data_IF_813881154430
#
_entry.id   IF_813881154430
#
_cell.length_a   1.000
_cell.length_b   1.000
_cell.length_c   1.000
_cell.angle_alpha   90.00
_cell.angle_beta   90.00
_cell.angle_gamma   90.00
#
_symmetry.space_group_name_H-M   'P 1'
#
loop_
_entity.id
_entity.type
_entity.pdbx_description
1 polymer ?
#
# COMPACT_ATOMS: atom_id res chain seq x y z
N UNK A 1 67.24 2.60 -37.95
CA UNK A 1 67.51 3.16 -37.55
C UNK A 1 66.16 4.19 -38.73
N UNK A 2 65.28 4.24 -38.45
CA UNK A 2 64.07 5.52 -38.68
C UNK A 2 62.43 5.41 -37.80
N UNK A 3 62.53 6.44 -36.71
CA UNK A 3 61.89 6.62 -36.16
C UNK A 3 60.74 7.33 -36.87
N UNK A 4 59.46 6.61 -36.41
CA UNK A 4 58.84 7.58 -37.43
C UNK A 4 57.32 7.84 -36.25
N UNK A 5 57.48 8.83 -35.72
CA UNK A 5 56.45 9.34 -34.45
C UNK A 5 55.03 10.02 -36.01
N UNK A 6 54.14 10.30 -34.52
CA UNK A 6 53.01 11.35 -34.98
C UNK A 6 51.83 10.29 -35.61
N UNK A 7 50.21 10.83 -35.04
CA UNK A 7 49.60 11.58 -34.21
C UNK A 7 48.72 10.72 -33.42
N UNK A 8 48.59 11.46 -31.94
CA UNK A 8 47.66 12.60 -31.84
C UNK A 8 46.24 12.01 -31.95
N UNK A 9 45.26 11.14 -31.88
CA UNK A 9 43.95 11.61 -31.49
C UNK A 9 43.41 11.24 -30.41
N UNK A 10 43.62 12.78 -29.56
CA UNK A 10 42.74 13.13 -28.27
C UNK A 10 41.33 13.18 -28.58
N UNK A 11 40.71 11.93 -28.33
CA UNK A 11 39.07 11.67 -28.71
C UNK A 11 38.56 12.64 -27.02
N UNK A 12 38.03 13.90 -27.17
CA UNK A 12 37.50 14.68 -26.25
C UNK A 12 36.25 13.67 -25.93
N UNK A 13 36.54 12.59 -24.54
CA UNK A 13 35.26 12.36 -24.00
C UNK A 13 34.36 13.84 -23.69
N UNK A 14 33.61 14.42 -24.45
CA UNK A 14 32.74 14.88 -24.34
C UNK A 14 31.13 14.33 -23.72
N UNK A 15 31.68 14.26 -22.15
CA UNK A 15 30.28 14.19 -21.13
C UNK A 15 29.10 14.38 -21.40
N UNK A 16 28.18 13.32 -21.78
CA UNK A 16 27.21 13.70 -21.87
C UNK A 16 26.54 14.94 -21.26
N UNK A 17 26.14 15.90 -21.86
CA UNK A 17 25.26 17.24 -20.90
C UNK A 17 24.60 16.46 -20.14
N UNK A 18 24.30 16.77 -18.65
CA UNK A 18 23.65 15.99 -17.69
C UNK A 18 22.33 16.31 -17.84
N UNK A 19 21.00 16.18 -18.34
CA UNK A 19 19.82 15.79 -17.81
C UNK A 19 19.33 16.22 -17.02
N UNK A 20 19.77 17.11 -16.01
CA UNK A 20 18.77 18.00 -15.06
C UNK A 20 17.60 18.03 -15.76
N UNK A 21 16.78 17.03 -15.77
CA UNK A 21 15.36 17.42 -16.29
C UNK A 21 14.80 17.21 -14.86
N UNK A 22 14.58 18.90 -14.23
CA UNK A 22 13.90 19.07 -13.28
C UNK A 22 12.33 18.86 -13.74
N UNK A 23 11.92 17.32 -13.57
CA UNK A 23 10.92 17.38 -13.87
C UNK A 23 9.69 17.48 -12.99
N UNK A 24 8.94 18.31 -12.71
CA UNK A 24 8.17 18.57 -11.85
C UNK A 24 6.65 17.35 -12.29
N UNK A 25 6.96 16.75 -11.29
CA UNK A 25 6.38 15.38 -11.22
C UNK A 25 4.88 15.78 -10.77
N UNK A 26 4.19 16.38 -11.47
CA UNK A 26 2.51 16.28 -12.15
C UNK A 26 2.08 15.06 -11.79
N UNK A 27 1.85 14.67 -10.56
CA UNK A 27 0.93 13.36 -10.44
C UNK A 27 -0.27 13.40 -11.99
N UNK A 28 -0.50 12.56 -12.14
CA UNK A 28 -1.24 11.85 -13.02
C UNK A 28 -2.85 12.05 -12.50
N UNK A 29 -3.66 12.99 -13.50
CA UNK A 29 -4.81 13.03 -12.91
C UNK A 29 -5.82 12.29 -12.28
N UNK A 30 -5.77 11.24 -12.26
CA UNK A 30 -6.00 10.11 -11.86
C UNK A 30 -5.97 9.99 -10.40
N UNK A 31 -4.57 10.49 -9.82
CA UNK A 31 -3.58 10.06 -8.53
C UNK A 31 -4.73 10.49 -7.02
N UNK A 32 -5.32 11.77 -7.45
CA UNK A 32 -5.99 12.58 -6.51
C UNK A 32 -7.80 11.14 -6.48
N UNK A 33 -8.40 11.96 -7.52
CA UNK A 33 -9.08 10.85 -7.56
C UNK A 33 -8.95 9.66 -6.68
N UNK A 34 -7.99 8.52 -7.42
CA UNK A 34 -7.71 7.23 -6.83
C UNK A 34 -7.71 7.15 -5.17
N UNK A 35 -7.43 8.05 -4.49
CA UNK A 35 -7.13 8.39 -3.13
C UNK A 35 -8.57 8.80 -2.81
N UNK A 36 -9.22 9.83 -3.01
CA UNK A 36 -10.66 10.02 -2.97
C UNK A 36 -11.33 8.65 -2.96
N UNK A 37 -11.06 8.10 -3.58
CA UNK A 37 -12.47 6.57 -4.33
C UNK A 37 -11.44 5.44 -2.68
N UNK A 38 -10.51 5.57 -2.15
CA UNK A 38 -9.95 4.41 -1.09
C UNK A 38 -11.05 5.22 0.08
N UNK A 39 -10.51 6.59 0.13
CA UNK A 39 -11.53 7.00 1.55
C UNK A 39 -12.73 7.18 1.33
N UNK A 40 -13.26 6.89 0.40
CA UNK A 40 -15.06 7.47 0.51
C UNK A 40 -15.81 6.43 -0.25
N UNK A 41 -14.95 5.31 -1.19
CA UNK A 41 -16.05 4.79 -2.06
C UNK A 41 -15.76 2.85 -1.21
N UNK A 42 -16.59 2.30 -0.92
CA UNK A 42 -16.49 1.01 -0.31
C UNK A 42 -16.30 0.06 -2.02
N UNK A 43 -14.92 -0.86 -1.41
CA UNK A 43 -14.69 -1.74 -2.49
C UNK A 43 -13.80 -2.43 -2.02
N UNK A 44 -13.51 -4.00 -2.59
CA UNK A 44 -13.05 -5.07 -2.51
C UNK A 44 -14.23 -5.98 -1.65
N UNK A 45 -13.38 -7.60 -1.87
CA UNK A 45 -13.57 -8.32 -1.13
C UNK A 45 -14.80 -8.16 0.68
N UNK A 46 -14.24 -7.35 1.22
CA UNK A 46 -15.00 -6.75 2.42
C UNK A 46 -16.19 -5.62 2.50
N UNK A 47 -16.49 -4.82 1.32
CA UNK A 47 -17.06 -3.57 0.76
C UNK A 47 -17.35 -2.68 1.96
N UNK A 48 -16.03 -1.75 2.17
CA UNK A 48 -15.50 -1.22 3.31
C UNK A 48 -14.32 -0.01 2.88
N UNK A 49 -14.62 1.00 3.42
CA UNK A 49 -13.81 2.49 3.02
C UNK A 49 -12.84 1.84 3.78
N UNK A 50 -11.06 2.62 3.18
CA UNK A 50 -10.13 2.66 3.94
C UNK A 50 -10.07 3.88 5.02
N UNK A 51 -9.21 3.51 5.65
CA UNK A 51 -8.70 4.45 6.92
C UNK A 51 -7.67 5.32 6.21
N UNK A 52 -7.13 6.65 6.41
CA UNK A 52 -6.29 7.11 6.40
C UNK A 52 -4.71 6.75 6.69
N UNK A 53 -4.93 5.72 7.26
CA UNK A 53 -3.46 5.28 7.17
C UNK A 53 -2.99 3.94 6.55
N UNK A 54 -4.02 3.60 6.21
CA UNK A 54 -4.03 2.14 5.06
C UNK A 54 -4.14 2.89 3.33
N UNK A 55 -4.93 4.08 3.40
CA UNK A 55 -4.90 5.08 2.36
C UNK A 55 -3.31 5.06 1.98
N UNK A 56 -2.61 5.81 2.52
CA UNK A 56 -1.09 6.70 2.84
C UNK A 56 -0.14 5.59 2.53
N UNK A 57 -0.51 4.07 3.23
CA UNK A 57 0.26 3.05 2.68
C UNK A 57 -0.16 2.87 1.07
N UNK A 58 -1.02 2.39 0.64
CA UNK A 58 -1.87 1.86 -0.81
C UNK A 58 -0.83 3.20 -1.68
N UNK A 59 -1.59 4.41 -1.41
CA UNK A 59 -0.59 5.32 -2.35
C UNK A 59 0.68 4.97 -2.58
N UNK A 60 1.48 5.00 -1.72
CA UNK A 60 2.76 5.36 -1.43
C UNK A 60 3.19 4.02 -2.16
N UNK A 61 2.50 2.55 -2.16
CA UNK A 61 2.83 1.69 -2.90
C UNK A 61 2.86 1.73 -4.62
N UNK A 62 1.87 2.06 -4.75
CA UNK A 62 1.10 2.71 -6.15
C UNK A 62 1.93 3.76 -6.76
N UNK A 63 2.88 4.49 -5.89
CA UNK A 63 3.47 5.65 -6.41
C UNK A 63 4.64 4.89 -6.67
N UNK A 64 4.81 4.20 -5.76
CA UNK A 64 6.69 3.76 -6.31
C UNK A 64 6.81 3.05 -8.41
N UNK A 65 4.88 1.78 -7.94
CA UNK A 65 4.98 1.52 -9.54
C UNK A 65 4.54 2.24 -10.64
N UNK A 66 3.87 3.30 -9.79
CA UNK A 66 3.76 4.19 -11.22
C UNK A 66 4.94 5.56 -11.80
N UNK A 67 6.29 5.48 -10.92
CA UNK A 67 7.27 5.97 -10.66
C UNK A 67 8.50 4.79 -11.63
N UNK A 68 8.03 3.92 -11.28
CA UNK A 68 8.60 2.57 -12.06
C UNK A 68 10.08 2.45 -10.91
N UNK A 69 10.24 2.85 -10.19
CA UNK A 69 10.60 2.38 -8.90
C UNK A 69 11.15 1.34 -8.72
N UNK A 70 9.96 0.54 -8.42
CA UNK A 70 9.36 -0.60 -8.08
C UNK A 70 9.28 -1.14 -6.65
N UNK A 71 9.06 -1.84 -6.09
CA UNK A 71 8.57 -2.53 -4.91
C UNK A 71 9.93 -3.62 -4.34
N UNK A 72 10.68 -3.14 -3.26
CA UNK A 72 11.51 -3.80 -2.51
C UNK A 72 11.03 -3.75 -0.72
N UNK A 73 11.21 -5.06 -0.53
CA UNK A 73 10.81 -5.26 1.04
C UNK A 73 12.35 -5.85 1.50
N UNK A 74 12.62 -5.87 2.65
CA UNK A 74 13.65 -6.32 3.72
C UNK A 74 13.78 -7.55 3.63
N UNK A 75 12.65 -8.80 3.62
CA UNK A 75 12.71 -9.68 3.99
C UNK A 75 13.46 -10.47 2.31
N UNK A 76 13.31 -9.97 1.38
CA UNK A 76 13.33 -10.28 -0.23
C UNK A 76 14.90 -9.98 0.02
N UNK A 77 15.56 -10.80 -1.09
CA UNK A 77 16.73 -10.81 -0.80
C UNK A 77 17.25 -9.83 -1.47
N UNK A 78 18.58 -9.69 -1.54
CA UNK A 78 19.06 -8.26 -2.15
C UNK A 78 19.21 -8.30 -3.53
N UNK A 79 18.69 -7.18 -4.07
CA UNK A 79 18.72 -6.52 -5.05
C UNK A 79 17.05 -6.99 -5.81
N UNK A 80 16.20 -7.77 -5.20
CA UNK A 80 14.79 -8.38 -5.91
C UNK A 80 14.03 -7.15 -5.60
N UNK A 81 13.40 -6.98 -6.81
CA UNK A 81 12.83 -5.92 -7.66
C UNK A 81 12.11 -6.14 -8.03
N UNK A 82 10.51 -5.56 -7.29
CA UNK A 82 9.40 -5.78 -7.89
C UNK A 82 9.14 -5.04 -9.02
N UNK A 83 8.47 -4.89 -10.81
CA UNK A 83 8.81 -4.22 -11.64
C UNK A 83 9.47 -3.24 -11.63
N UNK A 84 10.68 -3.05 -11.40
CA UNK A 84 12.19 -1.97 -11.43
C UNK A 84 11.91 -1.34 -13.07
N UNK A 85 11.84 -0.40 -13.17
CA UNK A 85 12.22 0.22 -14.36
C UNK A 85 10.91 0.36 -15.17
N UNK A 86 9.97 -0.13 -14.65
CA UNK A 86 8.15 -0.53 -15.86
C UNK A 86 7.40 0.43 -14.55
N UNK A 87 7.16 1.60 -15.30
CA UNK A 87 6.08 2.29 -14.91
C UNK A 87 4.65 1.99 -15.24
N UNK A 88 3.77 1.88 -14.06
CA UNK A 88 2.80 1.28 -14.17
C UNK A 88 1.65 2.58 -14.66
N UNK A 89 0.80 2.09 -15.72
CA UNK A 89 -0.51 2.88 -15.69
C UNK A 89 -1.48 2.32 -15.78
N UNK A 90 -2.59 2.92 -15.26
CA UNK A 90 -4.38 2.32 -15.63
C UNK A 90 -4.61 2.17 -16.61
N UNK A 91 -4.18 2.18 -17.78
CA UNK A 91 -4.50 1.22 -19.37
C UNK A 91 -3.53 0.17 -19.28
N UNK A 92 -2.81 -0.19 -18.58
CA UNK A 92 -2.55 -1.68 -18.46
C UNK A 92 -3.30 -2.97 -18.17
N UNK A 93 -2.87 -4.28 -18.85
CA UNK A 93 -3.28 -4.95 -17.80
C UNK A 93 -3.33 -5.45 -16.60
N UNK A 94 -4.30 -4.72 -15.62
CA UNK A 94 -3.97 -4.95 -14.07
C UNK A 94 -4.35 -6.16 -13.32
N UNK A 95 -4.67 -7.06 -14.09
CA UNK A 95 -5.35 -8.69 -13.46
C UNK A 95 -3.64 -9.12 -13.50
N UNK A 96 -3.26 -9.27 -14.91
CA UNK A 96 -1.66 -10.13 -14.93
C UNK A 96 -0.87 -9.58 -14.41
N UNK A 97 -0.91 -7.58 -13.68
CA UNK A 97 -0.27 -7.43 -12.88
C UNK A 97 -0.07 -8.19 -11.44
N UNK A 98 -1.60 -7.95 -11.12
CA UNK A 98 -1.82 -8.45 -10.01
C UNK A 98 -1.56 -10.40 -9.67
N UNK A 99 -1.65 -10.75 -10.68
CA UNK A 99 -1.35 -12.58 -10.41
C UNK A 99 0.16 -12.33 -10.61
N UNK A 100 0.96 -11.62 -11.22
CA UNK A 100 2.62 -11.78 -11.33
C UNK A 100 3.12 -11.21 -9.91
N UNK A 101 2.05 -10.33 -8.85
CA UNK A 101 2.55 -9.82 -8.12
C UNK A 101 2.15 -11.21 -7.17
N UNK A 102 1.13 -11.65 -6.99
CA UNK A 102 0.64 -12.65 -6.16
C UNK A 102 2.04 -14.10 -6.04
N UNK A 103 2.14 -14.44 -7.57
CA UNK A 103 3.71 -14.96 -7.77
C UNK A 103 4.36 -14.95 -7.26
N UNK A 104 4.42 -13.56 -7.17
CA UNK A 104 6.13 -13.10 -6.32
C UNK A 104 6.08 -12.93 -5.10
N UNK A 105 5.34 -12.78 -4.83
CA UNK A 105 4.37 -13.27 -2.51
C UNK A 105 4.94 -14.43 -2.67
N UNK A 106 4.68 -15.50 -3.22
CA UNK A 106 5.28 -16.64 -3.04
C UNK A 106 6.10 -17.01 -3.59
N UNK A 107 6.83 -17.07 -4.54
CA UNK A 107 8.43 -16.82 -4.19
C UNK A 107 8.98 -16.73 -3.32
N UNK A 108 8.82 -15.18 -2.95
CA UNK A 108 9.43 -14.95 -1.29
C UNK A 108 8.65 -15.22 0.33
N UNK A 109 7.84 -15.92 -0.09
CA UNK A 109 7.19 -16.22 1.31
C UNK A 109 7.14 -15.24 1.91
N UNK A 110 6.62 -13.95 1.79
CA UNK A 110 6.35 -12.88 2.74
C UNK A 110 4.96 -13.17 3.93
N UNK A 111 5.47 -14.52 4.80
CA UNK A 111 4.36 -14.77 5.68
C UNK A 111 3.59 -14.02 7.05
N UNK A 112 4.01 -13.11 7.29
CA UNK A 112 4.10 -12.33 8.90
C UNK A 112 3.25 -10.96 8.37
N UNK A 113 2.98 -10.26 7.28
CA UNK A 113 2.28 -9.12 7.54
C UNK A 113 1.55 -9.13 6.18
N UNK A 114 0.37 -10.00 5.64
CA UNK A 114 -0.41 -9.93 4.64
C UNK A 114 0.13 -9.60 3.49
N UNK A 115 -0.67 -9.76 2.04
CA UNK A 115 -0.49 -9.84 1.03
C UNK A 115 -0.21 -8.31 0.55
N UNK A 116 1.40 -7.90 0.34
CA UNK A 116 1.86 -6.67 0.79
C UNK A 116 1.82 -5.25 -0.71
N UNK A 117 1.89 -6.63 -1.80
CA UNK A 117 2.03 -6.12 -3.60
C UNK A 117 0.43 -6.60 -3.84
N UNK A 118 0.10 -7.76 -3.76
CA UNK A 118 -1.38 -7.84 -4.65
C UNK A 118 -2.28 -6.96 -3.85
N UNK A 119 -1.90 -6.55 -2.43
CA UNK A 119 -3.31 -5.70 -1.72
C UNK A 119 -3.28 -4.63 -2.49
N UNK A 120 -2.20 -3.78 -2.45
CA UNK A 120 -2.40 -2.04 -3.68
C UNK A 120 -3.13 -2.28 -5.06
N UNK A 121 -2.48 -3.60 -5.26
CA UNK A 121 -2.86 -3.50 -7.13
C UNK A 121 -3.86 -4.19 -7.33
N UNK A 122 -4.61 -5.08 -5.89
CA UNK A 122 -6.17 -5.10 -6.33
C UNK A 122 -6.94 -4.03 -5.96
N UNK A 123 -6.87 -3.08 -5.12
CA UNK A 123 -7.35 -1.57 -4.84
C UNK A 123 -7.37 -0.88 -6.61
N UNK A 124 -5.73 -0.71 -7.15
CA UNK A 124 -6.20 -0.16 -8.20
C UNK A 124 -6.75 -1.04 -9.50
N UNK A 125 -7.00 -2.40 -9.29
CA UNK A 125 -8.36 -3.29 -10.46
C UNK A 125 -9.29 -2.44 -9.84
N UNK A 126 -9.77 -2.23 -8.26
CA UNK A 126 -11.60 -1.99 -8.44
C UNK A 126 -11.55 -0.70 -8.86
N UNK A 127 -10.39 0.37 -8.49
CA UNK A 127 -10.60 1.41 -8.85
C UNK A 127 -10.86 1.91 -10.36
N UNK A 128 -10.09 1.08 -11.36
CA UNK A 128 -10.33 1.06 -13.13
C UNK A 128 -11.88 0.17 -12.92
N UNK A 129 -12.00 -0.64 -12.52
CA UNK A 129 -13.82 -0.51 -12.64
C UNK A 129 -14.47 -0.05 -12.00
N UNK A 130 -13.94 0.48 -10.94
CA UNK A 130 -15.62 1.71 -10.72
C UNK A 130 -15.11 3.05 -12.04
N UNK A 131 -14.26 3.22 -12.44
CA UNK A 131 -13.96 4.25 -13.77
C UNK A 131 -14.54 3.50 -14.57
N UNK A 132 -14.65 2.36 -14.88
CA UNK A 132 -15.59 2.11 -16.11
C UNK A 132 -16.95 1.92 -15.66
N UNK A 133 -17.55 1.67 -14.15
CA UNK A 133 -19.01 1.45 -14.31
C UNK A 133 -19.42 2.93 -13.88
N UNK A 134 -18.93 4.01 -14.71
CA UNK A 134 -19.79 5.67 -14.48
C UNK A 134 -19.22 6.09 -13.29
N UNK A 135 -18.60 5.77 -12.06
CA UNK A 135 -18.24 6.20 -10.61
C UNK A 135 -19.99 5.98 -10.12
N UNK A 136 -20.09 4.73 -9.91
CA UNK A 136 -21.60 4.59 -9.33
C UNK A 136 -21.38 5.19 -7.71
N UNK A 137 -22.37 6.03 -7.77
CA UNK A 137 -22.97 7.08 -6.19
C UNK A 137 -22.26 5.89 -4.97
N UNK A 138 -21.04 6.33 -3.77
CA UNK A 138 -21.28 5.25 -2.74
C UNK A 138 -22.87 5.40 -2.63
N UNK A 139 -22.81 3.54 -2.37
CA UNK A 139 -23.91 3.20 -1.87
C UNK A 139 -23.69 3.83 0.23
N UNK A 140 -24.84 4.00 0.43
CA UNK A 140 -24.85 4.87 1.92
C UNK A 140 -23.91 3.86 2.56
N UNK A 141 -22.83 3.96 3.61
CA UNK A 141 -22.16 3.16 3.79
C UNK A 141 -23.10 2.41 5.43
N UNK A 142 -23.19 1.18 5.09
CA UNK A 142 -24.11 0.25 5.98
C UNK A 142 -23.49 0.66 7.15
N UNK A 143 -24.33 1.48 8.27
CA UNK A 143 -24.17 2.22 9.62
C UNK A 143 -23.43 1.25 10.48
N UNK A 144 -22.75 0.58 10.21
CA UNK A 144 -22.24 -0.14 10.80
C UNK A 144 -20.74 0.08 11.82
N UNK A 145 -20.88 1.69 11.64
CA UNK A 145 -19.09 2.30 12.40
C UNK A 145 -20.06 3.18 13.85
N UNK A 146 -21.52 2.62 14.07
CA UNK A 146 -21.79 2.49 15.39
C UNK A 146 -22.08 2.03 16.70
N UNK A 147 -22.21 0.30 15.77
CA UNK A 147 -22.05 -0.65 17.00
C UNK A 147 -20.96 -1.02 17.96
N UNK A 148 -19.87 -0.67 17.51
CA UNK A 148 -18.00 -1.28 18.27
C UNK A 148 -18.40 -0.21 19.33
N UNK A 149 -18.47 0.95 19.23
CA UNK A 149 -18.35 1.71 20.38
C UNK A 149 -19.66 1.68 21.83
N UNK A 150 -20.62 1.46 21.09
CA UNK A 150 -21.71 0.77 22.00
C UNK A 150 -21.26 -0.71 23.06
N UNK A 151 -21.00 -1.76 21.96
CA UNK A 151 -20.17 -2.66 22.59
C UNK A 151 -19.54 -2.67 24.08
N UNK A 152 -18.19 -1.37 23.80
CA UNK A 152 -17.15 -1.14 24.57
C UNK A 152 -18.12 -0.20 25.79
N UNK A 153 -18.75 0.14 25.55
CA UNK A 153 -19.41 1.30 27.08
C UNK A 153 -20.56 0.10 27.81
N UNK A 154 -20.96 -1.01 27.16
CA UNK A 154 -21.79 -1.91 27.74
C UNK A 154 -20.72 -3.30 28.93
N UNK A 155 -19.47 -3.40 27.63
CA UNK A 155 -18.44 -3.94 28.72
C UNK A 155 -17.61 -3.15 29.87
N UNK A 156 -17.75 -1.87 29.62
CA UNK A 156 -17.46 -1.10 31.15
C UNK A 156 -18.56 -0.53 31.92
N UNK A 157 -19.82 -1.18 31.35
CA UNK A 157 -20.72 -0.86 32.83
C UNK A 157 -20.88 -2.08 33.56
N UNK A 158 -20.84 -3.09 33.51
CA UNK A 158 -20.54 -4.03 34.28
C UNK A 158 -19.55 -3.73 35.60
N UNK A 159 -20.20 -3.27 36.92
CA UNK A 159 -18.94 -3.42 37.53
C UNK A 159 -18.38 -4.58 37.86
N UNK A 160 -17.28 -4.18 38.37
CA UNK A 160 -16.55 -5.21 38.63
C UNK A 160 -17.22 -6.04 39.75
N UNK A 161 -17.42 -6.89 39.90
CA UNK A 161 -18.06 -7.47 41.27
C UNK A 161 -16.76 -8.24 42.24
N UNK A 162 -16.18 -6.80 42.44
CA UNK A 162 -15.35 -7.17 43.73
C UNK A 162 -16.38 -8.03 45.00
N UNK A 163 -15.60 -9.73 44.85
CA UNK A 163 -15.96 -10.06 45.63
C UNK A 163 -15.37 -9.65 47.31
N UNK A 164 -16.18 -8.41 47.91
CA UNK A 164 -15.96 -8.91 49.41
C UNK A 164 -15.66 -10.15 50.23
N UNK A 165 -14.38 -10.34 50.65
CA UNK A 165 -14.66 -11.76 51.78
C UNK A 165 -14.21 -11.39 52.58
N UNK A 166 -16.29 -11.62 53.19
CA UNK A 166 -16.67 -11.28 54.06
C UNK A 166 -15.78 -12.65 55.09
N UNK A 167 -14.88 -11.67 55.93
CA UNK A 167 -14.69 -12.76 57.28
C UNK A 167 -15.33 -12.68 58.14
N UNK A 168 -16.38 -13.28 58.51
CA UNK A 168 -17.09 -14.21 59.44
C UNK A 168 -15.83 -15.07 60.33
N UNK A 169 -14.96 -14.84 60.76
CA UNK A 169 -14.34 -15.27 62.00
C UNK A 169 -15.20 -15.19 63.69
N UNK A 170 -15.56 -16.41 63.46
CA UNK A 170 -16.48 -16.40 65.11
C UNK A 170 -15.90 -16.35 66.38
N UNK A 171 -16.59 -15.11 67.12
CA UNK A 171 -16.52 -14.87 68.68
C UNK A 171 -16.69 -15.98 69.49
N UNK A 172 -15.20 -16.52 70.10
CA UNK A 172 -15.58 -17.74 71.13
C UNK A 172 -15.82 -17.11 72.72
N UNK A 173 -16.88 -16.54 73.23
CA UNK A 173 -16.52 -16.52 74.65
C UNK A 173 -16.18 -17.44 75.18
N UNK A 174 -15.23 -17.57 76.67
CA UNK A 174 -15.58 -18.69 76.88
C UNK A 174 -16.63 -19.05 78.09
#
# INVERSE_FOLDING_TARGET
FYLQQEQNDSAALQLPPSLSSSSSQHSPKWWDEFRWFLENVTHGAHNQMYGFKNTSYIMFQIGKLVSGEGITYHLWPEGACFKKGVGVRLGMDLYALRDEAGAWEITYQNCRRGALLKHPINKLVCFKEWLASGKPKPLEAPAKRIIRVAKRIEDCITPNRIKWASNDDDVHVP
#
